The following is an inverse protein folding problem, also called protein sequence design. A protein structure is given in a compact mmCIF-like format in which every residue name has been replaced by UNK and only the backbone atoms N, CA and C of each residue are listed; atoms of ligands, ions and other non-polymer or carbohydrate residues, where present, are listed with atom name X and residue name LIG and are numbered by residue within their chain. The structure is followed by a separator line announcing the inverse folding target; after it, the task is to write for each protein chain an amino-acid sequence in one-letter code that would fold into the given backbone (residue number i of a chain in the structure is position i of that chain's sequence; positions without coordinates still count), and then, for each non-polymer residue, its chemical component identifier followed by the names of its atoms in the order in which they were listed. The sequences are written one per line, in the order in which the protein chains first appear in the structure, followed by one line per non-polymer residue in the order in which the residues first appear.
data_IF_425949702934
#
_entry.id   IF_425949702934
#
_cell.length_a   1.000
_cell.length_b   1.000
_cell.length_c   1.000
_cell.angle_alpha   90.00
_cell.angle_beta   90.00
_cell.angle_gamma   90.00
#
_symmetry.space_group_name_H-M   'P 1'
#
loop_
_entity.id
_entity.type
_entity.pdbx_description
1 polymer ?
#
# COMPACT_ATOMS: atom_id res chain seq x y z
N UNK A 1 9.88 8.24 -1.60
CA UNK A 1 10.35 7.41 -1.69
C UNK A 1 10.36 6.81 -0.20
N UNK A 2 9.47 5.52 -0.02
CA UNK A 2 9.28 4.84 1.44
C UNK A 2 9.72 3.49 1.67
N UNK A 3 10.73 2.86 2.47
CA UNK A 3 11.33 1.89 2.46
C UNK A 3 10.58 0.71 3.91
N UNK A 4 10.24 0.06 3.90
CA UNK A 4 8.89 -0.89 5.04
C UNK A 4 10.21 -2.21 4.79
N UNK A 5 10.61 -2.38 6.23
CA UNK A 5 10.94 -3.64 6.38
C UNK A 5 10.23 -4.54 7.22
N UNK A 6 10.15 -5.83 6.04
CA UNK A 6 9.15 -6.85 6.53
C UNK A 6 9.61 -8.26 6.78
N UNK A 7 8.89 -9.26 7.47
CA UNK A 7 9.58 -10.90 6.95
C UNK A 7 9.35 -10.96 5.76
N UNK A 8 10.38 -12.22 5.21
CA UNK A 8 9.90 -12.58 4.14
C UNK A 8 8.88 -13.01 3.37
N UNK A 9 8.11 -13.79 4.76
CA UNK A 9 6.70 -14.64 4.61
C UNK A 9 5.67 -13.65 4.36
N UNK A 10 5.70 -12.25 5.32
CA UNK A 10 4.88 -11.39 4.81
C UNK A 10 4.86 -10.59 3.42
N UNK A 11 6.27 -10.82 3.10
CA UNK A 11 6.52 -10.37 1.39
C UNK A 11 5.55 -10.90 0.80
N UNK A 12 6.03 -12.26 0.87
CA UNK A 12 5.71 -13.36 -0.41
C UNK A 12 3.54 -13.48 -0.22
N UNK A 13 3.07 -12.93 0.72
CA UNK A 13 1.73 -12.95 1.26
C UNK A 13 1.08 -11.58 0.61
N UNK A 14 1.96 -10.62 0.40
CA UNK A 14 1.73 -8.88 -0.40
C UNK A 14 2.02 -9.49 -1.57
N UNK A 15 2.79 -10.32 -2.13
CA UNK A 15 3.08 -10.23 -3.22
C UNK A 15 1.68 -11.28 -3.86
N UNK A 16 1.39 -11.59 -3.07
CA UNK A 16 0.38 -13.03 -4.07
C UNK A 16 -0.86 -12.31 -4.00
N UNK A 17 -1.08 -11.22 -2.90
CA UNK A 17 -2.41 -10.31 -3.14
C UNK A 17 -2.43 -9.30 -4.02
N UNK A 18 -1.22 -9.11 -4.41
CA UNK A 18 -1.27 -7.97 -5.26
C UNK A 18 -1.44 -8.47 -6.86
N UNK A 19 -0.82 -9.94 -7.14
CA UNK A 19 -0.98 -10.41 -8.33
C UNK A 19 -1.98 -10.86 -8.34
N UNK A 20 -2.68 -11.29 -7.07
CA UNK A 20 -4.75 -12.00 -7.39
C UNK A 20 -5.39 -10.63 -7.57
N UNK A 21 -4.98 -9.58 -6.86
CA UNK A 21 -5.94 -8.57 -7.44
C UNK A 21 -6.15 -7.57 -8.51
N UNK A 22 -5.00 -7.77 -9.18
CA UNK A 22 -4.35 -7.32 -10.32
C UNK A 22 -3.79 -6.02 -10.03
N UNK A 23 -3.13 -5.90 -9.11
CA UNK A 23 -2.73 -4.16 -8.60
C UNK A 23 -1.16 -4.00 -8.38
N UNK A 24 -0.41 -3.30 -8.08
CA UNK A 24 0.41 -3.25 -7.17
C UNK A 24 0.72 -3.00 -5.89
N UNK A 25 1.71 -3.40 -4.76
CA UNK A 25 1.98 -3.25 -3.84
C UNK A 25 2.33 -1.76 -3.68
N UNK A 26 2.42 -0.75 -4.33
CA UNK A 26 2.68 0.59 -4.33
C UNK A 26 0.97 0.67 -3.78
N UNK A 27 0.17 0.55 -5.00
CA UNK A 27 -1.01 1.25 -5.10
C UNK A 27 -1.62 0.54 -3.73
N UNK A 28 -1.35 -0.45 -3.12
CA UNK A 28 -2.30 -1.33 -1.99
C UNK A 28 -1.86 -0.78 -0.89
N UNK A 29 -0.18 -0.25 -1.12
CA UNK A 29 0.34 0.56 0.29
C UNK A 29 -0.40 2.05 -0.13
N UNK A 30 -0.50 2.76 -0.98
CA UNK A 30 -1.37 4.60 -1.04
C UNK A 30 -2.80 3.64 -0.35
N UNK A 31 -3.45 2.95 -1.06
CA UNK A 31 -5.03 2.68 -0.68
C UNK A 31 -4.94 2.73 0.96
N UNK A 32 -4.36 1.68 1.27
CA UNK A 32 -4.01 1.22 3.27
C UNK A 32 -3.93 2.71 3.56
N UNK A 33 -2.89 3.10 3.29
CA UNK A 33 -2.17 4.29 4.22
C UNK A 33 -3.50 5.61 3.82
N UNK A 34 -4.13 5.97 3.07
CA UNK A 34 -5.17 6.71 2.74
C UNK A 34 -6.41 6.31 3.45
N UNK A 35 -6.56 5.10 3.61
CA UNK A 35 -7.76 4.69 5.09
C UNK A 35 -7.52 4.94 6.08
N UNK A 36 -5.87 4.71 6.88
CA UNK A 36 -5.46 5.63 7.88
C UNK A 36 -6.11 6.82 7.98
N UNK A 37 -5.08 7.40 7.05
CA UNK A 37 -5.42 8.75 7.16
C UNK A 37 -7.12 9.48 7.12
N UNK A 38 -8.29 8.56 6.68
CA UNK A 38 -9.20 9.19 6.74
C UNK A 38 -9.80 8.63 7.87
N UNK A 39 -9.04 7.59 8.77
CA UNK A 39 -9.99 7.34 9.96
C UNK A 39 -9.59 8.50 11.18
N UNK A 40 -8.57 9.77 10.70
CA UNK A 40 -7.76 10.64 11.10
C UNK A 40 -8.84 11.97 10.92
N UNK A 41 -9.38 11.74 10.08
CA UNK A 41 -10.02 13.14 9.49
C UNK A 41 -9.11 13.77 8.59
N UNK A 42 -8.07 13.00 7.93
CA UNK A 42 -7.54 13.40 7.23
C UNK A 42 -7.50 12.94 5.97
N UNK A 43 -7.09 14.10 4.73
CA UNK A 43 -7.73 13.54 3.37
C UNK A 43 -6.32 12.39 2.69
N UNK A 44 -6.63 12.05 2.13
CA UNK A 44 -6.18 10.51 1.05
C UNK A 44 -4.71 11.02 0.60
N UNK A 45 -3.69 9.94 0.26
CA UNK A 45 -2.31 10.08 -0.56
C UNK A 45 -2.98 10.71 -1.68
N UNK A 46 -2.22 11.61 -2.63
CA UNK A 46 -2.19 11.42 -3.57
C UNK A 46 -1.73 11.00 -4.69
N UNK A 47 -2.12 10.50 -5.47
CA UNK A 47 -1.10 9.51 -6.30
C UNK A 47 -0.05 10.37 -7.12
N UNK A 48 1.38 10.08 -6.56
CA UNK A 48 2.36 10.86 -7.12
C UNK A 48 2.55 10.88 -8.75
N UNK A 49 1.89 11.71 -9.49
CA UNK A 49 1.85 12.36 -11.09
C UNK A 49 3.25 12.66 -11.49
N UNK A 50 4.46 11.86 -12.15
CA UNK A 50 5.65 11.84 -12.52
C UNK A 50 5.30 13.01 -13.77
#
# INVERSE_FOLDING_TARGET
RVTVKVRRSDWQRLRQLADAEGTTIQAMAEAGLSAVLAQHGLPPIEPYAR
#
